data_IF_171568138375
#
_entry.id   IF_171568138375
#
_cell.length_a   1.000
_cell.length_b   1.000
_cell.length_c   1.000
_cell.angle_alpha   90.00
_cell.angle_beta   90.00
_cell.angle_gamma   90.00
#
_symmetry.space_group_name_H-M   'P 1'
#
loop_
_entity.id
_entity.type
_entity.pdbx_description
1 polymer ?
#
# COMPACT_ATOMS: atom_id res chain seq x y z
N UNK A 1 23.10 -56.50 16.19
CA UNK A 1 22.13 -56.33 16.81
C UNK A 1 21.76 -55.05 17.75
N UNK A 2 21.81 -53.54 16.79
CA UNK A 2 21.69 -52.61 17.59
C UNK A 2 20.02 -52.18 17.45
N UNK A 3 19.12 -51.62 18.60
CA UNK A 3 18.01 -51.59 19.03
C UNK A 3 17.81 -50.50 18.54
N UNK A 4 17.12 -50.10 17.32
CA UNK A 4 16.88 -48.66 16.65
C UNK A 4 15.76 -48.15 17.77
N UNK A 5 16.13 -46.95 18.24
CA UNK A 5 15.24 -46.13 19.16
C UNK A 5 14.30 -45.23 18.59
N UNK A 6 13.06 -45.80 18.26
CA UNK A 6 11.99 -44.51 17.88
C UNK A 6 11.95 -43.59 18.30
N UNK A 7 11.92 -42.84 17.65
CA UNK A 7 11.62 -41.33 17.84
C UNK A 7 10.02 -41.04 17.43
N UNK A 8 9.66 -40.18 18.52
CA UNK A 8 7.95 -40.05 18.42
C UNK A 8 7.81 -38.73 17.30
N UNK A 9 6.30 -38.99 16.75
CA UNK A 9 6.08 -38.05 15.16
C UNK A 9 5.89 -36.88 16.30
N UNK A 10 6.63 -35.90 15.77
CA UNK A 10 6.31 -34.38 16.02
C UNK A 10 4.79 -33.70 15.81
N UNK A 11 3.80 -33.98 16.57
CA UNK A 11 2.70 -33.44 15.93
C UNK A 11 2.96 -32.03 16.26
N UNK A 12 3.47 -31.12 15.07
CA UNK A 12 3.06 -30.19 14.66
C UNK A 12 1.81 -29.38 14.58
N UNK A 13 1.32 -29.03 15.77
CA UNK A 13 0.05 -28.65 15.82
C UNK A 13 -0.46 -26.94 14.95
N UNK A 14 -0.82 -27.28 13.42
CA UNK A 14 -0.29 -25.82 12.91
C UNK A 14 -1.82 -25.13 13.51
N UNK A 15 -2.16 -23.62 14.11
CA UNK A 15 -2.70 -23.22 14.67
C UNK A 15 -3.71 -23.24 13.00
N UNK A 16 -5.05 -23.50 14.00
CA UNK A 16 -6.47 -23.63 13.14
C UNK A 16 -6.22 -21.50 12.30
N UNK A 17 -6.11 -21.90 10.99
CA UNK A 17 -6.81 -20.50 10.53
C UNK A 17 -7.18 -19.48 10.96
N UNK A 18 -6.03 -18.62 10.88
CA UNK A 18 -6.60 -17.32 10.97
C UNK A 18 -7.12 -16.74 9.53
N UNK A 19 -8.18 -16.77 9.48
CA UNK A 19 -8.46 -16.15 8.00
C UNK A 19 -7.88 -14.43 8.25
N UNK A 20 -6.75 -14.04 7.76
CA UNK A 20 -5.69 -13.29 7.29
C UNK A 20 -6.61 -12.83 6.41
N UNK A 21 -7.34 -11.12 6.50
CA UNK A 21 -7.45 -10.31 5.68
C UNK A 21 -6.96 -10.38 4.65
N UNK A 22 -7.40 -11.10 3.20
CA UNK A 22 -6.71 -11.20 1.72
C UNK A 22 -5.47 -9.65 1.45
N UNK A 23 -6.04 -8.64 2.11
CA UNK A 23 -5.34 -7.09 2.14
C UNK A 23 -5.27 -6.80 3.34
N UNK A 24 -4.13 -6.27 3.99
CA UNK A 24 -4.29 -5.90 5.23
C UNK A 24 -4.94 -4.15 5.20
N UNK A 25 -5.39 -3.71 6.71
CA UNK A 25 -6.25 -3.14 6.28
C UNK A 25 -5.69 -1.62 6.05
N UNK A 26 -6.21 -0.74 5.77
CA UNK A 26 -5.60 0.80 5.02
C UNK A 26 -6.19 1.72 6.12
N UNK A 27 -5.05 2.48 6.90
CA UNK A 27 -5.59 3.67 7.56
C UNK A 27 -5.38 5.04 6.79
N UNK A 28 -4.79 4.81 5.27
CA UNK A 28 -5.33 5.86 4.83
C UNK A 28 -5.20 5.99 3.43
N UNK A 29 -6.43 6.60 2.57
CA UNK A 29 -6.28 5.90 0.92
C UNK A 29 -6.10 8.10 0.42
N UNK A 30 -5.39 8.07 -1.00
CA UNK A 30 -5.05 9.29 -0.84
C UNK A 30 -5.27 8.77 -2.52
N UNK A 31 -5.35 9.90 -3.35
CA UNK A 31 -5.56 10.67 -4.73
C UNK A 31 -4.28 12.08 -4.74
N UNK A 32 -3.24 12.11 -5.69
CA UNK A 32 -2.53 12.86 -5.38
C UNK A 32 -2.48 13.37 -7.22
N UNK A 33 -2.33 14.50 -7.73
CA UNK A 33 -2.12 15.06 -8.78
C UNK A 33 -1.26 16.01 -8.80
N UNK A 34 -0.68 15.94 -10.44
CA UNK A 34 0.54 16.90 -10.41
C UNK A 34 0.07 18.19 -11.23
N UNK A 35 0.02 19.47 -10.45
CA UNK A 35 -0.46 20.83 -10.82
C UNK A 35 0.94 21.19 -11.51
N UNK A 36 0.60 21.96 -12.89
CA UNK A 36 1.88 22.69 -13.20
C UNK A 36 2.32 23.99 -12.40
N UNK A 37 1.48 24.71 -11.87
CA UNK A 37 1.71 25.56 -10.96
C UNK A 37 1.98 25.63 -8.94
N UNK A 38 0.98 24.75 -8.92
CA UNK A 38 0.56 24.22 -7.62
C UNK A 38 1.84 22.79 -7.04
N UNK A 39 2.42 22.11 -7.98
CA UNK A 39 2.86 21.07 -8.02
C UNK A 39 2.42 19.61 -7.44
N UNK A 40 2.46 18.77 -6.55
CA UNK A 40 1.91 17.80 -5.95
C UNK A 40 1.13 18.41 -5.18
N UNK A 41 -0.74 17.66 -5.59
CA UNK A 41 -1.48 18.37 -4.47
C UNK A 41 -2.16 17.07 -4.37
N UNK A 42 -2.83 17.05 -3.28
CA UNK A 42 -3.70 15.77 -2.69
C UNK A 42 -5.07 16.19 -3.12
N UNK A 43 -5.68 15.57 -4.02
CA UNK A 43 -7.30 16.07 -4.61
C UNK A 43 -8.57 15.34 -4.52
N UNK A 44 -7.86 13.90 -3.46
CA UNK A 44 -8.94 13.25 -2.90
C UNK A 44 -8.16 12.30 -1.64
N UNK A 45 -9.13 12.44 -0.79
CA UNK A 45 -8.40 11.62 0.62
C UNK A 45 -9.31 10.85 1.32
N UNK A 46 -8.97 9.61 2.19
CA UNK A 46 -10.15 9.48 3.41
C UNK A 46 -8.90 8.63 4.54
N UNK A 47 -8.66 8.97 5.67
CA UNK A 47 -8.29 8.73 6.58
C UNK A 47 -8.41 8.59 7.98
N UNK A 48 -8.21 7.18 8.88
CA UNK A 48 -8.22 7.60 9.75
C UNK A 48 -7.87 8.81 10.99
N UNK A 49 -8.78 8.69 12.04
CA UNK A 49 -8.60 9.59 12.68
C UNK A 49 -7.34 9.97 13.48
N UNK A 50 -6.75 11.01 13.10
CA UNK A 50 -5.57 11.37 13.55
C UNK A 50 -3.84 10.96 12.60
N UNK A 51 -4.50 10.60 11.95
CA UNK A 51 -3.83 10.27 10.38
C UNK A 51 -3.63 11.40 9.75
N UNK A 52 -2.27 12.61 9.35
CA UNK A 52 -1.51 13.66 8.80
C UNK A 52 -1.26 13.62 7.48
N UNK A 53 -2.27 13.95 6.45
CA UNK A 53 -1.74 13.58 4.93
C UNK A 53 -1.22 14.64 4.76
N UNK A 54 -1.44 15.86 4.94
CA UNK A 54 -1.24 17.27 3.91
C UNK A 54 0.35 17.69 3.80
N UNK A 55 1.14 17.67 2.93
CA UNK A 55 2.55 18.44 2.86
C UNK A 55 3.27 17.28 2.96
N UNK A 56 3.30 15.95 3.92
CA UNK A 56 3.95 15.07 3.41
C UNK A 56 3.87 13.66 2.86
N UNK A 57 2.94 13.86 2.55
CA UNK A 57 2.98 12.14 1.31
C UNK A 57 2.96 12.23 -0.10
N UNK A 58 2.30 13.42 -0.68
CA UNK A 58 2.68 14.00 -1.87
C UNK A 58 4.20 14.02 -2.07
N UNK A 59 5.27 14.50 -1.71
CA UNK A 59 6.74 15.02 -2.31
C UNK A 59 7.13 13.00 -1.87
N UNK A 60 6.26 12.29 -1.20
CA UNK A 60 6.70 10.62 -0.74
C UNK A 60 6.59 9.89 -2.46
N UNK A 61 5.38 10.13 -2.12
CA UNK A 61 4.66 9.44 -3.47
C UNK A 61 4.64 9.81 -4.68
N UNK A 62 5.27 10.89 -5.31
CA UNK A 62 6.12 11.67 -6.67
C UNK A 62 7.88 12.35 -6.52
N UNK A 63 8.48 11.03 -6.37
CA UNK A 63 10.10 11.68 -6.29
C UNK A 63 10.52 12.00 -7.49
N UNK A 64 11.18 12.79 -7.39
CA UNK A 64 11.91 12.94 -8.90
C UNK A 64 12.23 12.09 -9.87
N UNK A 65 12.24 12.54 -11.25
CA UNK A 65 12.28 11.29 -11.94
C UNK A 65 10.86 10.54 -12.99
N UNK A 66 10.26 10.75 -12.02
CA UNK A 66 8.66 10.16 -12.46
C UNK A 66 8.09 10.54 -13.55
N UNK A 67 8.13 11.84 -13.70
CA UNK A 67 7.85 12.45 -15.46
C UNK A 67 8.74 11.39 -16.44
N UNK A 68 9.57 10.73 -16.41
CA UNK A 68 10.36 10.19 -17.54
C UNK A 68 9.97 8.56 -17.75
N UNK A 69 9.15 7.97 -16.74
CA UNK A 69 8.28 6.57 -16.55
C UNK A 69 6.88 7.36 -16.83
N UNK A 70 6.40 6.04 -17.69
CA UNK A 70 4.99 5.40 -17.61
C UNK A 70 4.05 5.70 -16.25
N UNK A 71 5.01 4.49 -15.58
CA UNK A 71 3.74 4.19 -14.69
C UNK A 71 5.58 3.32 -13.59
N UNK A 72 5.26 4.04 -12.11
CA UNK A 72 5.81 3.23 -11.00
C UNK A 72 5.59 3.19 -9.82
N UNK A 73 5.75 2.37 -9.31
CA UNK A 73 5.47 2.01 -7.66
C UNK A 73 6.33 2.03 -6.42
N UNK A 74 5.92 3.16 -5.86
CA UNK A 74 6.60 3.89 -4.75
C UNK A 74 6.63 3.52 -3.61
N UNK A 75 7.82 2.91 -2.23
CA UNK A 75 7.25 2.28 -1.50
C UNK A 75 7.83 3.50 -0.25
N UNK A 76 7.13 4.01 1.10
CA UNK A 76 7.62 4.95 1.82
C UNK A 76 7.19 4.42 3.24
N UNK A 77 7.83 4.78 4.07
CA UNK A 77 7.86 5.39 5.61
C UNK A 77 6.44 6.60 5.87
N UNK A 78 5.56 6.27 6.69
CA UNK A 78 4.91 7.69 7.14
C UNK A 78 5.03 7.52 9.07
N UNK A 79 5.64 8.80 9.63
CA UNK A 79 5.72 8.53 10.99
C UNK A 79 6.28 7.27 11.93
N UNK A 80 7.23 6.40 11.35
CA UNK A 80 7.54 5.30 11.98
C UNK A 80 6.42 4.18 11.83
N UNK A 81 5.51 4.48 12.06
CA UNK A 81 4.46 3.45 12.41
C UNK A 81 3.44 3.40 11.40
N UNK A 82 3.35 3.92 10.20
CA UNK A 82 2.69 3.39 8.66
C UNK A 82 3.58 2.97 7.48
N UNK A 83 4.13 2.03 6.34
CA UNK A 83 4.23 1.57 5.67
C UNK A 83 3.21 2.41 4.66
N UNK A 84 3.79 2.97 3.90
CA UNK A 84 3.60 4.02 2.24
C UNK A 84 3.57 3.05 0.98
N UNK A 85 2.44 3.02 0.07
CA UNK A 85 2.72 2.28 -0.89
C UNK A 85 1.69 3.27 -2.06
N UNK A 86 2.45 3.63 -2.99
CA UNK A 86 1.78 4.43 -3.85
C UNK A 86 2.12 4.13 -5.02
N UNK A 87 0.87 3.73 -6.09
CA UNK A 87 1.03 3.68 -7.71
C UNK A 87 1.29 4.97 -8.60
N UNK A 88 1.61 5.44 -9.34
CA UNK A 88 1.82 6.18 -10.28
C UNK A 88 1.66 6.22 -11.32
N UNK A 89 1.37 6.85 -12.48
CA UNK A 89 1.13 7.09 -13.74
C UNK A 89 1.04 7.77 -14.58
N UNK A 90 1.43 8.10 -15.34
CA UNK A 90 2.07 9.41 -16.69
C UNK A 90 1.24 8.76 -18.15
N UNK A 91 0.35 9.71 -18.11
CA UNK A 91 -0.04 9.33 -19.50
C UNK A 91 -0.51 10.14 -20.63
N UNK A 92 -0.16 10.25 -21.62
CA UNK A 92 -0.45 11.74 -22.81
C UNK A 92 -2.11 11.70 -22.44
N UNK A 93 -1.90 13.07 -22.31
CA UNK A 93 -3.57 14.26 -22.61
C UNK A 93 -3.42 15.66 -23.25
N UNK A 94 -4.81 15.44 -23.88
CA UNK A 94 -4.88 16.27 -24.91
C UNK A 94 -4.92 17.63 -24.53
N UNK A 95 -5.41 17.84 -22.89
CA UNK A 95 -5.62 18.46 -21.96
C UNK A 95 -4.09 19.63 -21.87
N UNK A 96 -4.47 21.42 -22.99
CA UNK A 96 -3.15 22.22 -22.80
C UNK A 96 -2.76 21.99 -21.50
N UNK A 97 -3.84 22.45 -20.43
CA UNK A 97 -2.99 22.84 -19.40
C UNK A 97 -2.45 21.95 -18.38
N UNK A 98 -2.16 20.56 -19.34
CA UNK A 98 -1.53 19.20 -18.04
C UNK A 98 -0.55 19.30 -19.18
N UNK A 99 0.19 20.29 -19.74
CA UNK A 99 0.92 20.10 -21.13
C UNK A 99 1.74 18.78 -21.37
N UNK A 100 0.02 18.16 -22.13
CA UNK A 100 0.03 17.32 -23.06
C UNK A 100 0.20 15.52 -22.23
N UNK A 101 0.85 15.77 -21.01
CA UNK A 101 0.58 14.83 -19.85
C UNK A 101 -0.09 14.85 -18.66
N UNK A 102 -0.64 14.10 -18.34
CA UNK A 102 -1.44 14.21 -16.84
C UNK A 102 -0.46 12.47 -16.15
N UNK A 103 -0.17 13.09 -14.74
CA UNK A 103 0.82 12.50 -13.67
C UNK A 103 -0.32 12.66 -12.65
N UNK A 104 -0.67 11.60 -12.04
CA UNK A 104 -1.49 10.57 -11.13
C UNK A 104 -0.87 10.06 -9.89
N UNK A 105 -0.80 10.38 -9.13
CA UNK A 105 -0.26 8.72 -7.56
C UNK A 105 -2.04 8.37 -6.93
N UNK A 106 -1.94 7.34 -6.88
CA UNK A 106 -3.20 6.91 -5.86
C UNK A 106 -2.14 6.21 -4.76
N UNK A 107 -2.06 6.17 -3.72
CA UNK A 107 -1.63 5.68 -2.57
C UNK A 107 -2.13 5.12 -1.21
N UNK A 108 -2.23 4.50 -0.64
CA UNK A 108 -1.98 4.03 0.90
C UNK A 108 -1.31 3.61 2.05
N UNK A 109 -1.47 3.95 3.06
CA UNK A 109 -0.85 3.68 4.11
C UNK A 109 -1.85 2.64 4.96
N UNK A 110 -0.39 1.75 5.12
CA UNK A 110 -0.85 0.32 6.28
C UNK A 110 -0.10 0.66 7.39
N UNK A 111 -0.71 -0.09 8.14
CA UNK A 111 -0.23 0.50 9.64
C UNK A 111 1.32 -1.39 9.49
N UNK A 112 2.01 -0.31 10.08
CA UNK A 112 3.50 -1.58 10.28
C UNK A 112 3.11 -2.86 11.06
N UNK A 113 2.24 -2.72 12.22
CA UNK A 113 1.67 -3.79 12.42
C UNK A 113 1.46 -4.59 11.83
N UNK A 114 1.12 -4.88 11.08
CA UNK A 114 0.75 -6.13 9.93
C UNK A 114 2.05 -7.06 9.36
N UNK A 115 3.14 -6.67 9.88
CA UNK A 115 4.50 -7.42 9.33
C UNK A 115 5.40 -6.64 8.26
N UNK A 116 6.15 -7.28 8.02
CA UNK A 116 7.42 -6.59 6.80
C UNK A 116 6.51 -5.32 5.79
N UNK A 117 6.85 -4.52 6.60
CA UNK A 117 6.54 -2.93 5.49
C UNK A 117 4.74 -3.24 5.88
N UNK A 118 4.21 -3.78 7.07
CA UNK A 118 2.78 -3.89 6.84
C UNK A 118 1.92 -4.36 5.90
N UNK A 119 2.89 -5.63 4.99
CA UNK A 119 2.50 -5.69 3.97
C UNK A 119 1.40 -5.04 2.53
N UNK A 120 2.02 -3.57 2.46
CA UNK A 120 1.56 -2.68 2.02
C UNK A 120 1.29 -3.22 0.21
N UNK A 121 2.42 -4.04 -0.31
CA UNK A 121 2.39 -4.59 -1.63
C UNK A 121 1.13 -5.49 -2.22
N UNK A 122 0.54 -6.01 -1.21
CA UNK A 122 -0.86 -6.61 -1.18
C UNK A 122 -1.86 -5.98 -2.11
N UNK A 123 -1.54 -4.24 -1.65
CA UNK A 123 -2.86 -3.08 -2.37
C UNK A 123 -2.30 -2.85 -4.27
N UNK A 124 -0.44 -3.71 -4.49
CA UNK A 124 -0.45 -2.92 -5.59
C UNK A 124 -0.93 -3.10 -6.62
N UNK A 125 -1.23 -3.94 -6.98
CA UNK A 125 -2.21 -4.35 -8.02
C UNK A 125 -3.66 -3.15 -8.42
N UNK A 126 -4.20 -3.54 -7.08
CA UNK A 126 -5.52 -2.41 -7.03
C UNK A 126 -5.42 -1.29 -6.93
N UNK A 127 -4.52 -0.82 -6.70
CA UNK A 127 -3.55 1.02 -6.80
C UNK A 127 -2.98 1.18 -8.18
N UNK A 128 -2.46 0.13 -8.93
CA UNK A 128 -2.02 0.35 -10.92
C UNK A 128 -3.70 0.88 -11.45
N UNK A 129 -4.57 -0.50 -11.26
CA UNK A 129 -5.58 -0.71 -11.69
C UNK A 129 -6.38 1.39 -11.31
N UNK A 130 -6.73 0.91 -10.55
CA UNK A 130 -7.40 2.52 -9.89
C UNK A 130 -6.58 3.64 -10.64
N UNK A 131 -5.14 3.50 -10.47
CA UNK A 131 -4.56 4.79 -11.07
C UNK A 131 -4.95 4.69 -12.73
N UNK A 132 -4.44 3.73 -13.38
CA UNK A 132 -5.33 3.59 -14.72
C UNK A 132 -6.68 4.22 -14.85
N UNK A 133 -7.28 3.92 -14.32
CA UNK A 133 -8.73 4.26 -14.27
C UNK A 133 -9.11 5.68 -14.38
N UNK A 134 -8.28 6.25 -13.20
CA UNK A 134 -8.73 7.68 -12.78
C UNK A 134 -7.22 8.72 -13.66
N UNK A 135 -6.35 7.66 -14.54
CA UNK A 135 -6.23 8.57 -15.03
C UNK A 135 -6.81 8.67 -16.53
N UNK A 136 -7.58 7.59 -16.95
CA UNK A 136 -8.52 8.02 -18.31
C UNK A 136 -9.61 8.87 -17.81
N UNK A 137 -10.08 8.78 -16.24
CA UNK A 137 -11.38 9.27 -15.83
C UNK A 137 -11.33 9.91 -14.83
N UNK A 138 -10.83 11.16 -14.33
CA UNK A 138 -10.67 11.93 -13.27
C UNK A 138 -11.48 12.00 -12.25
N UNK A 139 -12.96 12.25 -12.76
CA UNK A 139 -13.77 12.38 -12.02
C UNK A 139 -14.61 11.03 -11.64
N UNK A 140 -14.56 10.06 -11.85
CA UNK A 140 -14.26 8.77 -11.26
C UNK A 140 -14.14 8.24 -9.80
N UNK A 141 -14.00 9.29 -8.94
CA UNK A 141 -13.35 9.22 -7.58
C UNK A 141 -14.64 8.11 -6.49
N UNK A 142 -15.40 7.60 -7.35
CA UNK A 142 -16.15 6.37 -6.78
C UNK A 142 -15.50 5.02 -6.31
N UNK A 143 -14.37 4.83 -7.57
CA UNK A 143 -13.95 3.87 -6.91
C UNK A 143 -12.63 4.17 -6.21
N UNK A 144 -12.27 5.33 -5.47
CA UNK A 144 -11.57 5.36 -4.26
C UNK A 144 -12.64 5.56 -3.40
N UNK A 145 -13.82 5.97 -3.44
CA UNK A 145 -14.43 5.30 -2.04
C UNK A 145 -15.08 4.14 -1.51
N UNK A 146 -15.15 3.36 -3.01
CA UNK A 146 -15.52 1.54 -2.78
C UNK A 146 -14.15 1.17 -1.79
N UNK A 147 -13.05 1.67 -2.74
CA UNK A 147 -11.72 0.89 -2.47
C UNK A 147 -11.43 1.07 -0.56
N UNK A 148 -11.86 2.35 -0.10
CA UNK A 148 -11.89 2.82 1.00
C UNK A 148 -12.76 2.10 2.20
N UNK A 149 -13.45 1.56 1.58
CA UNK A 149 -15.05 1.33 2.14
C UNK A 149 -14.54 -0.03 2.92
N UNK A 150 -13.64 -0.95 1.51
CA UNK A 150 -13.52 -2.10 1.54
C UNK A 150 -12.64 -2.62 2.45
N UNK A 151 -11.35 -1.92 2.39
CA UNK A 151 -10.47 -2.19 3.16
C UNK A 151 -9.90 -1.19 4.08
N UNK A 152 -10.11 -0.26 4.71
CA UNK A 152 -10.14 0.75 6.07
C UNK A 152 -10.27 -0.05 7.00
N UNK A 153 -9.40 0.27 7.86
CA UNK A 153 -9.20 0.09 9.42
C UNK A 153 -10.40 -0.03 10.12
N UNK A 154 -10.66 -1.38 10.65
CA UNK A 154 -12.38 -0.94 11.83
C UNK A 154 -11.45 -0.13 12.94
N UNK A 155 -12.08 1.01 13.66
CA UNK A 155 -11.73 1.57 14.69
C UNK A 155 -12.55 0.58 16.32
N UNK A 156 -11.15 0.32 16.95
CA UNK A 156 -11.06 -0.52 18.09
C UNK A 156 -10.63 -2.05 17.93
N UNK A 157 -9.75 -2.40 16.76
CA UNK A 157 -9.25 -3.28 16.46
C UNK A 157 -7.96 -3.48 16.88
N UNK A 158 -7.89 -3.29 17.81
CA UNK A 158 -6.32 -3.99 19.19
C UNK A 158 -5.73 -4.97 18.03
N UNK A 159 -4.84 -4.79 17.31
CA UNK A 159 -4.31 -5.74 16.41
C UNK A 159 -3.41 -6.38 16.84
N UNK A 160 -3.95 -7.32 17.08
CA UNK A 160 -2.99 -9.21 17.59
C UNK A 160 -1.93 -8.88 16.77
N UNK A 161 -0.46 -8.52 17.30
CA UNK A 161 1.07 -8.61 16.28
C UNK A 161 0.91 -10.02 15.10
N UNK A 162 0.72 -10.02 14.44
CA UNK A 162 0.99 -11.26 13.46
C UNK A 162 2.34 -12.25 13.94
N UNK A 163 2.39 -13.36 13.81
CA UNK A 163 3.54 -13.68 14.08
C UNK A 163 4.60 -12.94 13.37
N UNK A 164 6.11 -12.59 13.78
CA UNK A 164 7.04 -12.78 13.05
C UNK A 164 7.26 -14.05 12.19
N UNK A 165 7.21 -13.70 10.68
CA UNK A 165 7.93 -14.53 9.65
C UNK A 165 9.42 -14.69 10.33
N UNK A 166 10.04 -15.62 10.89
CA UNK A 166 11.26 -15.57 10.85
C UNK A 166 12.03 -16.51 10.39
N UNK A 167 13.29 -15.46 10.27
CA UNK A 167 13.94 -16.08 8.53
C UNK A 167 14.60 -17.45 9.11
N UNK A 168 14.25 -18.67 8.51
CA UNK A 168 14.98 -19.86 8.76
C UNK A 168 16.10 -19.71 8.38
N UNK A 169 17.23 -19.09 9.00
CA UNK A 169 18.88 -19.88 8.83
C UNK A 169 18.92 -21.01 8.95
N UNK A 170 19.30 -21.63 7.90
CA UNK A 170 19.85 -22.86 7.66
C UNK A 170 21.01 -22.71 6.56
N UNK A 171 22.14 -22.01 7.07
CA UNK A 171 23.61 -22.44 6.35
C UNK A 171 24.35 -23.03 7.42
N UNK A 172 24.50 -24.05 7.58
CA UNK A 172 25.42 -25.41 8.32
C UNK A 172 26.82 -25.15 7.11
N UNK A 173 28.09 -24.93 8.19
CA UNK A 173 28.71 -25.55 8.04
C UNK A 173 29.66 -26.13 9.51
#
# INVERSE_FOLDING_TARGET
>A
MPSRRAQPPLSVRLPTSTTQPELPPIAALFLIDFDVKAGYTIVWKQAAPGIELEGLVEYKSLPSGLHTVPDDLIYFVHDGAHAGLSAFVNTPCDEEEARHARMIAVGVLVPLSYGRLGRAWRHAEGLKDIAAKLAEDRKNTTILDEYWKNNKAIDGAEHERPPLDSPSESLGL
#
